data_IF_698659926271
#
_entry.id   IF_698659926271
#
_cell.length_a   1.000
_cell.length_b   1.000
_cell.length_c   1.000
_cell.angle_alpha   90.00
_cell.angle_beta   90.00
_cell.angle_gamma   90.00
#
_symmetry.space_group_name_H-M   'P 1'
#
loop_
_entity.id
_entity.type
_entity.pdbx_description
1 polymer ?
#
# COMPACT_ATOMS: atom_id res chain seq x y z
N UNK A 1 -9.42 -4.92 -25.52
CA UNK A 1 -8.62 -4.00 -25.54
C UNK A 1 -7.40 -4.79 -25.23
N UNK A 2 -6.15 -4.94 -26.48
CA UNK A 2 -5.14 -5.40 -26.57
C UNK A 2 -4.34 -4.40 -25.77
N UNK A 3 -3.33 -4.95 -24.24
CA UNK A 3 -2.59 -4.28 -24.00
C UNK A 3 -0.76 -4.55 -24.61
N UNK A 4 -0.43 -3.06 -25.36
CA UNK A 4 0.31 -2.47 -26.22
C UNK A 4 1.47 -2.73 -24.74
N UNK A 5 2.03 -3.55 -24.37
CA UNK A 5 3.09 -3.40 -23.70
C UNK A 5 4.62 -2.52 -24.54
N UNK A 6 5.21 -1.90 -23.80
CA UNK A 6 6.44 -1.30 -24.38
C UNK A 6 7.47 -2.47 -24.95
N UNK A 7 7.93 -2.41 -26.27
CA UNK A 7 8.54 -2.92 -26.71
C UNK A 7 10.09 -3.20 -26.05
N UNK A 8 10.07 -2.06 -25.21
CA UNK A 8 11.23 -2.15 -24.62
C UNK A 8 10.90 -2.65 -23.51
N UNK A 9 10.13 -2.62 -22.59
CA UNK A 9 10.19 -3.12 -21.32
C UNK A 9 9.63 -5.00 -21.87
N UNK A 10 9.42 -5.17 -22.66
CA UNK A 10 9.34 -6.79 -23.16
C UNK A 10 10.94 -7.11 -23.38
N UNK A 11 11.56 -6.30 -24.30
CA UNK A 11 13.20 -6.59 -24.23
C UNK A 11 13.70 -7.03 -23.12
N UNK A 12 13.44 -5.81 -21.70
CA UNK A 12 14.26 -5.77 -21.04
C UNK A 12 13.88 -7.35 -19.44
N UNK A 13 12.66 -7.70 -20.16
CA UNK A 13 12.21 -9.04 -19.16
C UNK A 13 13.07 -10.18 -20.19
N UNK A 14 12.96 -10.21 -21.00
CA UNK A 14 13.43 -11.03 -22.49
C UNK A 14 15.11 -11.33 -21.77
N UNK A 15 15.91 -10.13 -21.37
CA UNK A 15 17.07 -10.05 -21.49
C UNK A 15 17.06 -10.84 -20.16
N UNK A 16 16.85 -10.68 -18.88
CA UNK A 16 16.44 -11.02 -17.94
C UNK A 16 16.51 -12.63 -17.53
N UNK A 17 15.64 -12.97 -18.39
CA UNK A 17 15.58 -14.45 -18.64
C UNK A 17 15.93 -15.15 -19.71
N UNK A 18 17.02 -14.82 -20.23
CA UNK A 18 17.84 -15.14 -21.09
C UNK A 18 18.92 -16.40 -20.06
N UNK A 19 18.94 -17.36 -20.73
CA UNK A 19 19.56 -18.82 -20.16
C UNK A 19 21.48 -18.39 -20.13
N UNK A 20 21.99 -17.28 -20.95
CA UNK A 20 23.30 -16.98 -20.79
C UNK A 20 23.74 -16.07 -19.50
N UNK A 21 24.21 -16.44 -18.46
CA UNK A 21 24.49 -15.43 -17.77
C UNK A 21 25.23 -14.42 -17.76
N UNK A 22 26.16 -14.40 -18.70
CA UNK A 22 27.09 -13.29 -18.93
C UNK A 22 26.53 -11.41 -19.57
N UNK A 23 25.15 -12.04 -19.96
CA UNK A 23 24.36 -11.22 -20.77
C UNK A 23 22.91 -10.69 -19.90
N UNK A 24 22.76 -11.24 -18.68
CA UNK A 24 21.80 -10.87 -17.95
C UNK A 24 22.65 -9.73 -17.55
N UNK A 25 21.75 -8.28 -17.03
CA UNK A 25 21.52 -6.77 -16.52
C UNK A 25 21.97 -7.28 -15.04
N UNK A 26 22.89 -6.47 -14.14
CA UNK A 26 23.36 -6.57 -12.65
C UNK A 26 21.60 -5.91 -12.07
N UNK A 27 21.59 -6.09 -11.10
CA UNK A 27 20.56 -5.35 -10.45
C UNK A 27 20.04 -3.88 -10.54
N UNK A 28 21.30 -3.22 -10.63
CA UNK A 28 21.61 -1.46 -10.39
C UNK A 28 20.93 -1.74 -12.05
N UNK A 29 21.80 -2.36 -12.97
CA UNK A 29 21.59 -1.32 -14.81
C UNK A 29 19.76 -2.23 -14.74
N UNK A 30 19.22 -3.55 -14.45
CA UNK A 30 17.99 -3.77 -14.34
C UNK A 30 17.15 -2.16 -14.06
N UNK A 31 17.17 -2.30 -12.57
CA UNK A 31 16.19 -0.85 -11.85
C UNK A 31 16.88 0.56 -12.90
N UNK A 32 17.95 0.77 -13.49
CA UNK A 32 18.38 1.71 -14.30
C UNK A 32 17.08 1.98 -15.44
N UNK A 33 16.83 0.64 -16.52
CA UNK A 33 16.59 0.66 -17.31
C UNK A 33 15.31 0.81 -16.72
N UNK A 34 14.59 -0.15 -16.32
CA UNK A 34 12.75 0.26 -15.40
C UNK A 34 12.54 1.90 -15.12
N UNK A 35 13.40 2.31 -14.86
CA UNK A 35 13.27 3.72 -14.41
C UNK A 35 13.02 4.62 -15.81
N UNK A 36 13.94 4.52 -16.65
CA UNK A 36 14.07 4.74 -18.50
C UNK A 36 13.04 4.78 -18.95
N UNK A 37 12.46 3.58 -18.63
CA UNK A 37 11.13 3.17 -19.20
C UNK A 37 9.95 3.77 -18.72
N UNK A 38 10.09 3.67 -17.30
CA UNK A 38 8.76 4.18 -16.62
C UNK A 38 8.81 6.01 -17.04
N UNK A 39 9.96 7.04 -17.18
CA UNK A 39 9.79 7.97 -17.67
C UNK A 39 9.61 7.80 -19.19
N UNK A 40 9.73 6.87 -19.99
CA UNK A 40 8.94 7.11 -21.01
C UNK A 40 7.64 7.11 -20.99
N UNK A 41 7.28 6.05 -20.27
CA UNK A 41 5.68 5.46 -20.25
C UNK A 41 4.95 7.12 -19.51
N UNK A 42 5.29 6.71 -18.62
CA UNK A 42 4.67 7.74 -17.90
C UNK A 42 5.07 9.45 -17.36
N UNK A 43 5.87 9.55 -18.75
CA UNK A 43 5.70 11.09 -18.66
C UNK A 43 4.63 11.28 -19.78
N UNK A 44 3.70 12.25 -19.26
CA UNK A 44 2.83 12.56 -20.25
C UNK A 44 3.18 13.31 -21.41
N UNK A 45 3.27 12.19 -22.81
CA UNK A 45 3.20 13.42 -23.82
C UNK A 45 2.00 13.74 -24.49
N UNK A 46 1.21 14.75 -22.97
CA UNK A 46 0.25 15.21 -23.26
C UNK A 46 1.43 16.53 -24.45
N UNK A 47 0.47 16.60 -25.39
CA UNK A 47 0.26 17.42 -26.35
C UNK A 47 -0.22 18.46 -25.24
N UNK A 48 0.24 19.53 -25.14
CA UNK A 48 -0.39 20.47 -24.16
C UNK A 48 -1.56 21.52 -25.03
N UNK A 49 -2.87 20.46 -25.31
CA UNK A 49 -3.45 21.17 -25.89
C UNK A 49 -4.90 21.35 -25.12
N UNK A 50 -5.28 22.00 -25.38
CA UNK A 50 -6.77 22.72 -24.95
C UNK A 50 -7.99 21.39 -25.11
N UNK A 51 -8.68 21.14 -24.07
CA UNK A 51 -9.52 20.25 -24.29
C UNK A 51 -10.83 20.91 -25.33
N UNK A 52 -11.03 22.30 -25.06
CA UNK A 52 -11.77 22.96 -25.25
C UNK A 52 -11.93 23.86 -26.90
N UNK A 53 -11.13 24.16 -27.17
CA UNK A 53 -10.61 25.10 -27.98
C UNK A 53 -9.73 24.44 -28.61
N UNK A 54 -9.14 23.16 -28.77
CA UNK A 54 -8.27 22.30 -29.10
C UNK A 54 -6.50 22.78 -29.84
N UNK A 55 -6.07 24.25 -29.20
CA UNK A 55 -4.92 24.74 -29.26
C UNK A 55 -4.37 24.13 -28.92
N UNK A 56 -2.87 24.40 -29.21
CA UNK A 56 -1.31 23.47 -28.96
C UNK A 56 -1.11 24.43 -28.17
N UNK A 57 -0.36 24.69 -26.82
CA UNK A 57 0.62 25.51 -26.35
C UNK A 57 2.20 24.61 -26.44
N UNK A 58 3.20 25.43 -26.75
CA UNK A 58 4.61 25.21 -25.92
C UNK A 58 4.99 24.79 -24.66
N UNK A 59 4.26 25.18 -23.87
CA UNK A 59 4.29 24.64 -22.64
C UNK A 59 3.42 24.70 -22.07
N UNK A 60 3.32 23.94 -20.79
CA UNK A 60 1.87 23.45 -19.59
C UNK A 60 2.29 24.92 -18.84
N UNK A 61 2.54 25.68 -19.13
CA UNK A 61 2.09 26.98 -17.77
C UNK A 61 1.66 28.28 -18.80
N UNK A 62 1.66 28.05 -20.25
CA UNK A 62 1.11 28.59 -21.36
C UNK A 62 -0.46 27.98 -21.50
N UNK A 63 -0.44 26.57 -21.64
CA UNK A 63 -2.18 26.37 -21.06
C UNK A 63 -2.82 26.67 -20.25
N UNK A 64 -2.00 26.94 -18.94
CA UNK A 64 -2.63 27.10 -17.46
C UNK A 64 -2.84 28.72 -17.70
N UNK A 65 -2.22 29.62 -18.27
CA UNK A 65 -2.41 30.84 -18.40
C UNK A 65 -3.72 30.86 -19.51
N UNK A 66 -4.13 30.16 -20.23
CA UNK A 66 -5.04 29.87 -21.52
C UNK A 66 -6.31 29.36 -20.48
N UNK A 67 -6.21 28.31 -19.52
CA UNK A 67 -7.32 28.26 -19.03
C UNK A 67 -8.13 29.13 -17.61
N UNK A 68 -6.95 29.65 -17.29
CA UNK A 68 -7.08 30.90 -16.31
C UNK A 68 -8.22 32.62 -17.59
N UNK A 69 -7.29 32.28 -18.52
CA UNK A 69 -7.92 33.73 -19.33
C UNK A 69 -9.33 33.58 -19.77
N UNK A 70 -9.71 31.88 -20.36
CA UNK A 70 -10.52 32.04 -21.25
C UNK A 70 -11.44 31.16 -20.50
N UNK A 71 -11.13 30.72 -19.33
CA UNK A 71 -12.37 30.53 -17.69
C UNK A 71 -12.81 28.66 -19.03
N UNK A 72 -11.70 28.08 -19.73
CA UNK A 72 -12.00 26.62 -20.06
C UNK A 72 -11.79 25.54 -18.81
N UNK A 73 -12.22 26.11 -17.78
CA UNK A 73 -11.79 25.36 -16.58
C UNK A 73 -12.35 24.31 -16.35
N UNK A 74 -12.21 23.18 -17.06
CA UNK A 74 -13.00 22.21 -16.66
C UNK A 74 -13.04 21.57 -15.19
N UNK A 75 -14.18 21.39 -14.17
CA UNK A 75 -14.60 20.96 -13.34
C UNK A 75 -13.80 19.89 -13.21
N UNK A 76 -12.96 19.65 -12.37
CA UNK A 76 -12.00 18.50 -12.20
C UNK A 76 -13.35 17.69 -11.01
N UNK A 77 -13.96 16.95 -11.17
CA UNK A 77 -14.46 16.25 -10.07
C UNK A 77 -14.34 16.52 -8.73
N UNK A 78 -14.60 16.91 -8.12
CA UNK A 78 -14.52 17.63 -6.80
C UNK A 78 -14.92 16.14 -5.70
N UNK A 79 -14.16 15.19 -5.63
CA UNK A 79 -14.68 14.07 -4.62
C UNK A 79 -14.89 15.05 -3.12
N UNK A 80 -16.15 15.28 -3.33
CA UNK A 80 -16.91 16.31 -2.12
C UNK A 80 -17.42 15.20 -1.11
N UNK A 81 -16.74 14.60 0.04
CA UNK A 81 -16.90 15.04 1.58
C UNK A 81 -18.63 14.58 1.63
N UNK A 82 -18.94 13.66 2.05
CA UNK A 82 -19.91 13.55 3.30
C UNK A 82 -21.39 13.38 2.94
N UNK A 83 -22.47 11.89 3.22
CA UNK A 83 -23.59 11.70 2.75
C UNK A 83 -24.72 12.38 3.24
N UNK A 84 -25.63 12.29 2.36
CA UNK A 84 -27.06 12.30 3.21
C UNK A 84 -28.41 10.80 3.01
N UNK A 85 -28.81 10.83 4.28
CA UNK A 85 -29.61 9.73 4.46
C UNK A 85 -31.23 9.82 3.50
N UNK A 86 -31.64 8.86 3.04
CA UNK A 86 -32.54 9.33 2.40
C UNK A 86 -33.11 7.86 1.27
N UNK A 87 -34.11 7.02 1.43
CA UNK A 87 -34.81 6.17 1.01
C UNK A 87 -35.49 7.13 -0.50
N UNK A 88 -35.35 5.93 -1.47
CA UNK A 88 -36.20 6.09 -2.75
C UNK A 88 -36.05 4.77 -3.80
N UNK A 89 -37.23 3.77 -3.77
CA UNK A 89 -37.46 3.08 -4.88
C UNK A 89 -38.08 3.54 -5.96
N UNK A 90 -37.63 3.25 -7.03
CA UNK A 90 -38.05 2.56 -8.34
C UNK A 90 -37.26 2.72 -9.97
N UNK A 91 -37.06 1.17 -10.64
CA UNK A 91 -37.24 1.31 -12.05
C UNK A 91 -37.03 2.25 -12.85
N UNK A 92 -35.75 2.10 -14.33
CA UNK A 92 -35.61 1.01 -14.34
C UNK A 92 -34.22 1.52 -15.89
N UNK A 93 -33.70 0.42 -16.02
CA UNK A 93 -32.60 0.41 -17.24
C UNK A 93 -32.04 1.99 -17.95
N UNK A 94 -30.87 1.94 -17.92
CA UNK A 94 -29.08 0.81 -18.21
C UNK A 94 -27.75 1.73 -17.58
N UNK A 95 -27.09 0.86 -16.36
CA UNK A 95 -25.66 1.58 -16.21
C UNK A 95 -24.81 0.45 -15.73
N UNK A 96 -23.55 0.37 -16.70
CA UNK A 96 -22.91 -1.00 -16.12
C UNK A 96 -21.92 -0.66 -14.35
N UNK A 97 -23.01 -1.00 -13.87
CA UNK A 97 -22.19 -1.54 -11.93
C UNK A 97 -21.78 -2.72 -12.13
N UNK A 98 -20.07 -2.44 -12.01
CA UNK A 98 -19.25 -3.69 -11.60
C UNK A 98 -20.45 -4.93 -10.39
N UNK A 99 -20.63 -6.09 -10.85
CA UNK A 99 -21.87 -7.03 -10.02
C UNK A 99 -20.59 -7.63 -9.00
N UNK A 100 -20.05 -7.55 -8.23
CA UNK A 100 -18.96 -7.91 -7.11
C UNK A 100 -18.96 -7.57 -5.54
N UNK A 101 -20.25 -7.58 -5.42
CA UNK A 101 -20.46 -7.22 -3.81
C UNK A 101 -20.26 -8.29 -3.55
N UNK A 102 -19.00 -9.00 -3.10
CA UNK A 102 -18.79 -10.12 -2.08
C UNK A 102 -19.79 -9.97 -1.01
N UNK A 103 -21.02 -10.59 -0.86
CA UNK A 103 -22.16 -10.88 -0.31
C UNK A 103 -21.41 -11.34 1.05
N UNK A 104 -21.02 -10.28 2.11
CA UNK A 104 -20.50 -11.02 2.96
C UNK A 104 -21.63 -11.44 4.21
N UNK A 105 -21.03 -12.95 4.31
CA UNK A 105 -22.33 -14.01 4.74
C UNK A 105 -22.93 -12.99 6.20
N UNK A 106 -24.46 -13.50 6.37
CA UNK A 106 -25.32 -12.63 7.16
C UNK A 106 -24.57 -12.96 8.33
N UNK A 107 -24.24 -11.58 8.84
CA UNK A 107 -23.44 -11.92 10.45
C UNK A 107 -23.18 -13.16 10.88
N UNK A 108 -21.92 -13.82 10.77
CA UNK A 108 -21.19 -14.35 11.60
C UNK A 108 -21.35 -13.96 12.92
N UNK A 109 -22.76 -14.64 13.82
CA UNK A 109 -23.09 -13.90 15.40
C UNK A 109 -21.89 -15.24 15.70
N UNK A 110 -21.17 -14.26 16.15
CA UNK A 110 -20.12 -15.13 17.23
C UNK A 110 -21.30 -14.99 18.67
N UNK A 111 -21.38 -16.44 18.47
CA UNK A 111 -21.71 -16.88 19.99
C UNK A 111 -20.81 -16.31 21.06
N UNK A 112 -21.32 -15.63 22.14
CA UNK A 112 -21.28 -14.68 22.72
C UNK A 112 -19.84 -16.31 24.00
N UNK A 113 -20.33 -17.09 23.82
CA UNK A 113 -20.15 -18.18 24.73
C UNK A 113 -18.41 -18.58 24.26
N UNK A 114 -18.30 -18.29 23.37
CA UNK A 114 -16.74 -19.02 22.61
C UNK A 114 -15.65 -18.03 22.70
N UNK A 115 -15.79 -16.79 22.43
CA UNK A 115 -15.31 -15.92 22.71
C UNK A 115 -14.30 -15.51 23.81
N UNK A 116 -14.36 -16.64 24.91
CA UNK A 116 -13.45 -16.63 26.53
C UNK A 116 -12.10 -17.27 25.22
N UNK A 117 -12.15 -17.76 24.44
CA UNK A 117 -10.42 -18.23 24.07
C UNK A 117 -9.36 -17.35 24.32
N UNK A 118 -8.76 -17.27 25.34
CA UNK A 118 -7.37 -16.92 25.81
C UNK A 118 -6.41 -16.65 24.16
N UNK A 119 -5.60 -15.26 24.51
CA UNK A 119 -4.65 -15.25 24.05
C UNK A 119 -5.19 -13.95 22.81
N UNK A 120 -5.67 -12.49 23.05
CA UNK A 120 -5.43 -11.18 22.24
C UNK A 120 -3.88 -11.55 21.92
N UNK A 121 -3.46 -11.40 20.79
CA UNK A 121 -1.70 -10.86 20.61
C UNK A 121 -1.62 -9.84 20.92
N UNK A 122 -0.35 -10.03 21.61
CA UNK A 122 0.40 -8.61 22.18
C UNK A 122 0.43 -7.79 20.59
N UNK A 123 0.63 -6.16 20.99
CA UNK A 123 0.75 -5.15 20.05
C UNK A 123 2.16 -5.38 19.24
N UNK A 124 2.39 -5.87 18.27
CA UNK A 124 3.71 -6.22 17.71
C UNK A 124 4.28 -4.51 17.80
N UNK A 125 3.52 -3.32 17.87
CA UNK A 125 4.56 -1.95 17.75
C UNK A 125 4.94 -1.39 19.51
N UNK A 126 3.95 -2.26 20.38
CA UNK A 126 4.45 -2.16 21.47
C UNK A 126 5.10 -2.96 22.52
N UNK A 127 4.60 -4.14 22.31
CA UNK A 127 4.56 -5.00 23.13
C UNK A 127 3.73 -5.35 24.24
N UNK A 128 2.73 -4.76 24.20
CA UNK A 128 1.50 -4.70 25.04
C UNK A 128 0.84 -5.75 24.86
N UNK A 129 0.46 -6.69 26.32
CA UNK A 129 -0.54 -7.21 26.63
C UNK A 129 -1.65 -6.91 27.00
N UNK A 130 -3.56 -7.00 26.32
CA UNK A 130 -4.31 -6.90 26.45
C UNK A 130 -4.99 -8.37 27.18
N UNK A 131 -6.43 -8.01 27.62
CA UNK A 131 -6.61 -8.94 28.42
C UNK A 131 -8.21 -9.22 27.62
N UNK A 132 -8.67 -8.21 26.64
CA UNK A 132 -9.56 -8.34 26.41
C UNK A 132 -9.34 -7.72 24.68
N UNK A 133 -10.19 -8.22 23.55
CA UNK A 133 -9.88 -7.92 22.21
C UNK A 133 -10.51 -6.43 22.01
N UNK A 134 -11.29 -5.80 22.86
CA UNK A 134 -11.77 -4.40 22.92
C UNK A 134 -10.83 -3.89 23.41
N UNK A 135 -10.00 -3.98 24.56
CA UNK A 135 -8.97 -3.27 24.53
C UNK A 135 -7.61 -3.05 23.66
N UNK A 136 -7.65 -4.48 22.89
CA UNK A 136 -6.51 -4.44 22.01
C UNK A 136 -6.77 -3.40 20.80
N UNK A 137 -8.24 -3.15 20.52
CA UNK A 137 -8.31 -2.73 19.10
C UNK A 137 -9.10 -1.31 19.78
N UNK A 138 -9.39 -0.97 20.64
CA UNK A 138 -9.56 0.52 21.19
C UNK A 138 -7.62 1.15 21.33
N UNK A 139 -6.93 0.37 22.29
CA UNK A 139 -5.23 0.55 21.84
C UNK A 139 -5.06 1.05 20.46
N UNK A 140 -5.12 0.05 19.36
CA UNK A 140 -5.05 0.65 18.23
C UNK A 140 -5.75 1.72 17.92
N UNK A 141 -6.78 2.06 17.86
CA UNK A 141 -7.90 3.20 17.21
C UNK A 141 -7.44 4.11 17.90
N UNK A 142 -6.33 4.29 19.41
CA UNK A 142 -6.15 5.17 20.27
C UNK A 142 -5.59 6.33 19.55
N UNK A 143 -4.66 6.16 18.21
CA UNK A 143 -3.97 7.46 17.20
C UNK A 143 -2.14 7.27 17.50
N UNK A 144 -2.24 6.29 18.70
CA UNK A 144 -0.99 5.98 18.41
C UNK A 144 0.07 4.69 18.15
N UNK A 145 -1.06 3.60 17.27
CA UNK A 145 -0.33 3.03 16.79
C UNK A 145 -1.05 2.56 15.26
N UNK A 146 -2.26 3.18 14.71
CA UNK A 146 -2.87 3.14 13.61
C UNK A 146 -1.92 3.87 12.81
N UNK A 147 -0.75 4.48 12.83
CA UNK A 147 0.06 5.43 11.81
C UNK A 147 1.32 5.20 11.21
N UNK A 148 1.22 4.92 10.00
CA UNK A 148 1.93 5.03 8.71
C UNK A 148 2.59 2.88 8.58
N UNK A 149 1.97 2.55 7.92
CA UNK A 149 3.14 1.18 6.86
C UNK A 149 4.32 1.57 6.88
N UNK A 150 4.85 2.72 6.19
CA UNK A 150 6.43 3.25 6.58
C UNK A 150 7.24 3.17 8.35
N UNK A 151 6.24 2.74 9.22
CA UNK A 151 7.12 2.51 10.26
C UNK A 151 6.75 1.27 10.87
N UNK A 152 5.42 0.46 10.55
CA UNK A 152 6.19 -1.05 10.91
C UNK A 152 6.57 -1.40 9.55
N UNK A 153 7.21 -0.98 8.39
CA UNK A 153 8.08 -1.37 7.58
C UNK A 153 9.72 -1.02 8.44
N UNK A 154 9.91 0.25 8.77
CA UNK A 154 10.96 0.45 9.08
C UNK A 154 11.10 -0.38 10.29
N UNK A 155 10.04 -0.12 11.25
CA UNK A 155 10.53 -1.13 12.51
C UNK A 155 10.88 -2.82 12.31
N UNK A 156 10.18 -3.65 11.27
CA UNK A 156 10.27 -5.15 10.57
C UNK A 156 11.66 -4.51 10.03
N UNK A 157 12.15 -3.81 9.45
CA UNK A 157 13.16 -3.88 8.52
C UNK A 157 15.24 -3.74 10.00
N UNK A 158 14.53 -3.00 11.14
CA UNK A 158 15.48 -3.24 12.06
C UNK A 158 14.77 -4.57 12.88
N UNK A 159 13.80 -4.87 13.31
CA UNK A 159 14.27 -6.53 13.77
C UNK A 159 14.55 -7.56 12.90
N UNK A 160 14.76 -7.28 11.31
CA UNK A 160 15.43 -8.30 10.48
C UNK A 160 17.12 -8.22 10.38
N UNK A 161 17.57 -6.65 11.10
CA UNK A 161 18.63 -6.39 11.61
C UNK A 161 19.33 -6.66 12.23
N UNK A 162 18.38 -6.64 13.87
CA UNK A 162 18.39 -7.37 14.96
C UNK A 162 18.39 -8.07 15.50
N UNK A 163 17.73 -9.41 15.43
CA UNK A 163 18.41 -10.38 16.05
C UNK A 163 19.77 -11.17 16.38
N UNK A 164 20.64 -10.52 17.07
CA UNK A 164 21.46 -10.58 17.10
C UNK A 164 21.33 -11.86 18.09
N UNK A 165 21.61 -13.17 17.69
CA UNK A 165 20.96 -14.52 18.42
C UNK A 165 22.16 -14.48 19.37
N UNK A 166 23.25 -14.03 19.67
CA UNK A 166 24.31 -13.67 20.58
C UNK A 166 24.22 -13.35 21.76
N UNK A 167 23.01 -12.34 21.76
CA UNK A 167 22.49 -11.73 23.18
C UNK A 167 21.62 -12.60 23.76
N UNK A 168 20.96 -13.91 23.00
CA UNK A 168 19.88 -14.01 23.99
C UNK A 168 20.61 -15.17 24.45
N UNK A 169 21.69 -15.94 24.07
CA UNK A 169 22.54 -17.07 24.23
C UNK A 169 23.46 -16.12 25.36
N UNK A 170 24.18 -15.28 25.34
CA UNK A 170 24.64 -14.78 26.59
C UNK A 170 23.61 -14.29 27.55
N UNK A 171 22.77 -14.27 27.76
CA UNK A 171 21.48 -13.45 28.63
C UNK A 171 21.47 -14.90 29.64
N UNK A 172 20.49 -15.87 28.59
CA UNK A 172 20.50 -17.13 29.03
C UNK A 172 21.58 -17.96 30.15
N UNK A 173 22.80 -18.22 29.21
CA UNK A 173 24.08 -18.52 30.15
C UNK A 173 24.41 -17.89 31.64
N UNK A 174 23.97 -16.71 31.54
CA UNK A 174 24.34 -15.89 32.77
C UNK A 174 23.31 -16.27 33.73
N UNK A 175 22.30 -16.97 33.57
CA UNK A 175 21.22 -17.16 34.14
C UNK A 175 21.20 -18.21 34.88
N UNK A 176 21.61 -19.27 33.65
CA UNK A 176 22.14 -20.55 34.03
C UNK A 176 23.39 -20.71 34.58
N UNK A 177 24.31 -19.96 34.91
CA UNK A 177 25.86 -20.26 35.87
C UNK A 177 25.08 -19.44 37.34
N UNK A 178 23.98 -18.27 37.38
CA UNK A 178 23.81 -17.67 38.66
C UNK A 178 22.55 -18.50 39.66
N UNK A 179 22.54 -19.71 38.46
CA UNK A 179 20.99 -20.67 38.87
C UNK A 179 21.93 -21.72 39.60
N UNK A 180 22.88 -22.36 38.99
CA UNK A 180 23.54 -23.37 39.50
C UNK A 180 24.34 -22.99 41.19
N UNK A 181 24.78 -21.46 40.69
CA UNK A 181 25.45 -21.19 42.13
C UNK A 181 24.80 -20.77 43.21
N UNK A 182 23.05 -21.07 43.76
CA UNK A 182 22.23 -20.96 44.47
C UNK A 182 22.07 -22.54 45.23
N UNK A 183 22.46 -23.41 44.29
CA UNK A 183 22.20 -24.74 45.04
C UNK A 183 23.26 -25.55 45.74
N UNK A 184 24.36 -24.80 46.14
CA UNK A 184 25.24 -25.31 46.38
C UNK A 184 25.09 -24.12 48.14
#
# INVERSE_FOLDING_TARGET
>A
MSMNYSIELLSLISTMLSTERDSRPTASQAKGQLRAIALQLFQPKTTNKCSVCEEVFSSRTQLDKHYKKFRHYRPTKATSTAPPVGQGTVKAEDDFSIRGCATVPPQYYYDEAELEAVDPSPCVVCNKYFNTKGQFFSHLGGGRHWRNAKYVQKRKAEIDLNVDVGKGERRHEKWTRKDMQKHD
#
